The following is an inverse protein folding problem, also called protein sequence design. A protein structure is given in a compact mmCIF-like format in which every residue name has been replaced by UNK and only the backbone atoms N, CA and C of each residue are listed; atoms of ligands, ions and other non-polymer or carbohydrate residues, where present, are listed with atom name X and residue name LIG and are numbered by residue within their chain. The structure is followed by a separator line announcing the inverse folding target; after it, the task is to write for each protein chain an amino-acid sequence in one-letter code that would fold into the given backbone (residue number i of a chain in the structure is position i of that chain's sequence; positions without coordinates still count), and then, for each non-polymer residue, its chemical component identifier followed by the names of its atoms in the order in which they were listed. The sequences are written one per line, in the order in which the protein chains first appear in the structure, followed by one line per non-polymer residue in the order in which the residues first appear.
data_IF_201125378767
#
_entry.id   IF_201125378767
#
_cell.length_a   1.000
_cell.length_b   1.000
_cell.length_c   1.000
_cell.angle_alpha   90.00
_cell.angle_beta   90.00
_cell.angle_gamma   90.00
#
_symmetry.space_group_name_H-M   'P 1'
#
loop_
_entity.id
_entity.type
_entity.pdbx_description
1 polymer ?
#
# COMPACT_ATOMS: atom_id res chain seq x y z
N UNK A 1 18.11 8.55 6.26
CA UNK A 1 17.30 7.54 4.99
C UNK A 1 16.53 6.73 5.50
N UNK A 2 15.43 6.10 4.44
CA UNK A 2 15.09 4.91 4.44
C UNK A 2 16.56 3.91 3.86
N UNK A 3 17.51 4.06 2.95
CA UNK A 3 18.74 3.93 2.76
C UNK A 3 19.56 3.98 4.43
N UNK A 4 19.63 4.73 4.67
CA UNK A 4 20.40 4.73 6.28
C UNK A 4 19.87 3.46 7.33
N UNK A 5 18.82 3.30 7.25
CA UNK A 5 17.59 2.17 7.94
C UNK A 5 18.16 0.77 7.37
N UNK A 6 17.95 0.71 6.22
CA UNK A 6 17.64 -0.71 5.25
C UNK A 6 19.31 -1.25 4.60
N UNK A 7 20.33 -0.47 4.79
CA UNK A 7 21.51 -0.41 3.89
C UNK A 7 21.44 -0.62 2.56
N UNK A 8 20.51 -0.36 1.82
CA UNK A 8 19.94 -0.05 0.28
C UNK A 8 18.87 0.91 -0.11
N UNK A 9 19.10 1.55 -1.10
CA UNK A 9 17.85 2.54 -1.70
C UNK A 9 16.37 1.91 -1.57
N UNK A 10 15.82 2.50 -1.22
CA UNK A 10 14.34 2.03 -1.11
C UNK A 10 13.55 2.57 -2.14
N UNK A 11 12.65 2.26 -2.82
CA UNK A 11 12.07 2.55 -4.24
C UNK A 11 10.42 2.56 -3.54
N UNK A 12 10.01 1.37 -2.69
CA UNK A 12 8.50 1.25 -1.95
C UNK A 12 9.00 0.57 -0.58
N UNK A 13 7.65 1.36 -0.11
CA UNK A 13 7.34 0.46 1.34
C UNK A 13 5.99 0.36 1.53
N UNK A 14 5.96 -1.08 1.55
CA UNK A 14 4.67 -1.96 2.06
C UNK A 14 4.44 -1.62 3.32
N UNK A 15 3.24 -1.57 4.34
CA UNK A 15 3.26 -1.63 4.94
C UNK A 15 1.79 -1.64 5.75
N UNK A 16 1.57 -2.18 7.15
CA UNK A 16 0.12 -2.52 7.32
C UNK A 16 0.13 -1.94 8.98
N UNK A 17 -0.68 -2.33 9.90
CA UNK A 17 -1.24 -2.33 11.42
C UNK A 17 -2.08 -1.22 11.85
N UNK A 18 -2.64 -0.70 11.02
CA UNK A 18 -3.59 0.63 10.90
C UNK A 18 -4.66 0.50 10.64
N UNK A 19 -5.02 -0.82 9.27
CA UNK A 19 -6.52 -1.02 8.58
C UNK A 19 -6.58 0.09 7.96
N UNK A 20 -5.92 1.21 7.61
CA UNK A 20 -6.42 1.99 6.85
C UNK A 20 -5.18 2.08 5.23
N UNK A 21 -6.06 2.14 4.25
CA UNK A 21 -5.41 1.99 3.21
C UNK A 21 -4.98 3.67 2.93
N UNK A 22 -3.49 3.58 2.52
CA UNK A 22 -2.18 4.35 1.81
C UNK A 22 -2.16 4.27 0.58
N UNK A 23 -2.10 5.36 -0.35
CA UNK A 23 -1.33 5.33 -1.46
C UNK A 23 -0.69 7.00 -1.96
N UNK A 24 0.79 6.66 -0.62
CA UNK A 24 1.48 8.39 -0.67
C UNK A 24 2.54 8.50 -1.44
N UNK A 25 3.50 9.11 -2.38
CA UNK A 25 4.90 9.44 -2.87
C UNK A 25 5.37 10.75 -1.73
N UNK A 26 6.38 9.97 -1.13
CA UNK A 26 7.16 10.60 -0.22
C UNK A 26 8.48 10.58 -0.68
N UNK A 27 8.93 11.45 -0.86
CA UNK A 27 10.69 12.07 -0.88
C UNK A 27 11.03 10.76 -2.52
N UNK A 28 10.36 10.75 -3.55
CA UNK A 28 10.14 9.67 -4.22
C UNK A 28 10.10 8.26 -3.87
N UNK A 29 10.07 7.77 -2.76
CA UNK A 29 9.38 6.29 -1.92
C UNK A 29 7.82 6.11 -2.50
N UNK A 30 7.41 5.06 -3.32
CA UNK A 30 5.92 4.68 -2.88
C UNK A 30 5.43 4.18 -1.56
N UNK A 31 4.77 5.03 -0.89
CA UNK A 31 4.10 4.56 0.38
C UNK A 31 3.43 4.00 0.07
N UNK A 32 2.89 2.52 0.38
CA UNK A 32 1.91 1.87 0.40
C UNK A 32 1.21 1.02 1.89
N UNK A 33 0.16 1.59 1.81
CA UNK A 33 -0.67 0.25 2.96
C UNK A 33 -2.06 -0.31 2.27
N UNK A 34 -2.15 -1.72 2.16
CA UNK A 34 -3.27 -2.03 1.35
C UNK A 34 -4.68 -1.90 2.22
N UNK A 35 -4.99 -1.47 3.58
CA UNK A 35 -5.64 -1.42 4.27
C UNK A 35 -5.91 -3.16 4.86
N UNK A 36 -6.95 -3.27 4.98
CA UNK A 36 -7.56 -5.10 5.66
C UNK A 36 -8.88 -5.37 4.77
N UNK A 37 -8.27 -6.86 3.91
CA UNK A 37 -9.69 -7.10 3.49
C UNK A 37 -10.59 -7.43 3.81
N UNK A 38 -10.66 -7.61 5.22
CA UNK A 38 -11.79 -8.12 6.28
C UNK A 38 -11.57 -7.61 7.02
N UNK A 39 -11.20 -6.60 7.52
CA UNK A 39 -11.81 -5.77 8.64
C UNK A 39 -10.69 -4.28 8.76
N UNK A 40 -11.72 -3.45 7.39
CA UNK A 40 -11.42 -1.96 7.16
C UNK A 40 -11.33 -0.91 7.97
N UNK A 41 -10.72 -0.51 8.58
CA UNK A 41 -10.98 0.33 9.80
C UNK A 41 -11.33 -0.18 10.90
N UNK A 42 -11.09 -1.40 11.20
CA UNK A 42 -11.74 -2.46 12.70
C UNK A 42 -13.10 -2.67 11.98
N UNK A 43 -13.87 -2.83 11.30
CA UNK A 43 -15.13 -2.98 10.83
C UNK A 43 -15.01 -4.43 10.18
N UNK A 44 -15.97 -5.48 10.91
CA UNK A 44 -15.57 -6.46 10.00
C UNK A 44 -16.65 -6.44 8.72
N UNK A 45 -16.53 -6.48 7.85
CA UNK A 45 -16.90 -6.11 6.06
C UNK A 45 -15.92 -6.81 5.57
N UNK A 46 -16.45 -6.62 4.09
CA UNK A 46 -15.18 -6.75 2.78
C UNK A 46 -14.91 -5.30 2.93
N UNK A 47 -13.52 -5.32 2.88
CA UNK A 47 -12.27 -3.90 2.56
C UNK A 47 -11.81 -3.87 1.77
N UNK A 48 -10.24 -3.76 1.84
CA UNK A 48 -9.97 -3.25 0.90
C UNK A 48 -8.41 -4.43 0.30
N UNK A 49 -8.03 -4.46 -0.97
CA UNK A 49 -6.40 -4.85 -0.91
C UNK A 49 -5.62 -3.48 -2.16
N UNK A 50 -4.20 -3.57 -1.99
CA UNK A 50 -3.80 -2.85 -3.30
C UNK A 50 -3.39 -3.99 -4.20
N UNK A 51 -3.38 -3.05 -5.79
CA UNK A 51 -2.92 -3.85 -6.61
C UNK A 51 -1.48 -2.64 -6.85
N UNK A 52 -0.27 -3.39 -6.82
CA UNK A 52 1.34 -2.99 -6.90
C UNK A 52 1.51 -3.33 -9.08
N UNK A 53 1.88 -2.47 -9.48
CA UNK A 53 2.33 -1.99 -11.14
C UNK A 53 3.97 -2.06 -11.00
N UNK A 54 4.41 -2.77 -11.74
CA UNK A 54 5.85 -2.66 -11.49
C UNK A 54 6.07 -2.64 -13.07
N UNK A 55 7.00 -1.85 -13.76
CA UNK A 55 7.33 -1.59 -15.11
C UNK A 55 9.13 -1.16 -15.01
N UNK A 56 9.58 -1.19 -15.85
CA UNK A 56 11.16 -1.06 -15.96
C UNK A 56 11.14 0.64 -15.92
N UNK A 57 10.59 1.46 -15.73
CA UNK A 57 11.01 3.35 -15.39
C UNK A 57 9.93 3.49 -14.72
N UNK A 58 8.82 2.92 -14.33
CA UNK A 58 7.27 2.90 -13.37
C UNK A 58 6.89 2.28 -12.59
N UNK A 59 6.25 2.90 -11.71
CA UNK A 59 5.75 2.26 -10.45
C UNK A 59 4.35 2.61 -10.08
N UNK A 60 3.60 1.80 -9.82
CA UNK A 60 2.06 2.03 -9.79
C UNK A 60 1.62 1.60 -8.35
N UNK A 61 0.38 2.36 -7.99
CA UNK A 61 -0.49 1.25 -6.79
C UNK A 61 -1.69 1.56 -7.41
N UNK A 62 -3.12 0.81 -6.73
CA UNK A 62 -4.22 1.29 -6.40
C UNK A 62 -5.15 0.71 -5.53
N UNK A 63 -5.67 1.24 -5.22
CA UNK A 63 -6.94 0.60 -3.89
C UNK A 63 -7.98 -0.26 -4.40
N UNK A 64 -7.90 -1.31 -4.38
CA UNK A 64 -9.30 -1.90 -5.14
C UNK A 64 -10.13 -2.15 -3.57
N UNK A 65 -11.29 -1.15 -3.74
CA UNK A 65 -12.48 -2.07 -2.83
C UNK A 65 -13.31 -3.46 -2.97
N UNK A 66 -13.25 -4.57 -1.99
CA UNK A 66 -13.33 -5.60 -2.44
C UNK A 66 -14.83 -5.77 -2.51
N UNK A 67 -15.65 -4.81 -1.98
CA UNK A 67 -17.10 -4.39 -2.25
C UNK A 67 -17.74 -4.21 -3.70
N UNK A 68 -16.88 -3.94 -4.64
CA UNK A 68 -17.35 -3.78 -5.98
C UNK A 68 -17.34 -5.06 -6.87
N UNK A 69 -16.88 -5.84 -6.58
CA UNK A 69 -16.81 -7.27 -7.31
C UNK A 69 -17.72 -8.07 -6.45
N UNK A 70 -18.85 -7.52 -5.53
CA UNK A 70 -19.63 -8.70 -5.06
C UNK A 70 -21.50 -8.16 -5.35
#
# INVERSE_FOLDING_TARGET
TLETVFGAAVDIVVFGHTHYAVIEEYQGILMLNPGSPSLPRQLRRLGQVAVLELEADHKSAEILELSTFS
#
